data_IF_121894822644
#
_entry.id   IF_121894822644
#
_cell.length_a   1.000
_cell.length_b   1.000
_cell.length_c   1.000
_cell.angle_alpha   90.00
_cell.angle_beta   90.00
_cell.angle_gamma   90.00
#
_symmetry.space_group_name_H-M   'P 1'
#
loop_
_entity.id
_entity.type
_entity.pdbx_description
1 polymer ?
#
# COMPACT_ATOMS: atom_id res chain seq x y z
N UNK A 1 9.74 -2.58 -13.88
CA UNK A 1 9.70 -1.53 -12.84
C UNK A 1 11.23 -0.47 -12.62
N UNK A 2 10.90 0.65 -12.74
CA UNK A 2 11.80 1.38 -12.37
C UNK A 2 12.91 1.69 -11.43
N UNK A 3 13.88 1.86 -11.02
CA UNK A 3 14.65 2.45 -10.02
C UNK A 3 15.50 3.11 -9.64
N UNK A 4 15.37 4.13 -8.27
CA UNK A 4 16.23 5.23 -8.30
C UNK A 4 16.70 5.39 -7.17
N UNK A 5 17.55 6.05 -7.56
CA UNK A 5 18.86 5.88 -5.92
C UNK A 5 18.54 7.32 -5.61
N UNK A 6 18.37 7.85 -4.32
CA UNK A 6 18.05 8.89 -3.55
C UNK A 6 19.25 9.09 -2.39
N UNK A 7 20.41 9.95 -2.63
CA UNK A 7 21.46 10.08 -1.25
C UNK A 7 20.48 11.31 -0.92
N UNK A 8 20.27 11.02 0.74
CA UNK A 8 20.04 12.44 1.66
C UNK A 8 21.20 13.41 1.88
N UNK A 9 21.34 14.33 2.54
CA UNK A 9 22.10 15.32 3.14
C UNK A 9 22.87 14.87 4.16
N UNK A 10 23.96 14.95 5.05
CA UNK A 10 24.47 14.65 5.95
C UNK A 10 23.78 15.67 7.19
N UNK A 11 23.70 14.73 8.45
CA UNK A 11 22.74 15.39 9.44
C UNK A 11 23.57 15.69 10.69
N UNK A 12 23.50 16.70 11.31
CA UNK A 12 24.08 16.71 12.73
C UNK A 12 25.85 16.28 12.81
N UNK A 13 25.78 15.01 13.98
CA UNK A 13 26.94 14.40 14.34
C UNK A 13 27.35 13.49 13.74
N UNK A 14 26.44 13.58 12.19
CA UNK A 14 27.12 12.57 11.04
C UNK A 14 28.31 13.16 10.20
N UNK A 15 28.03 14.74 10.02
CA UNK A 15 29.06 15.50 9.40
C UNK A 15 30.79 15.07 10.14
N UNK A 16 30.50 15.03 11.55
CA UNK A 16 31.92 14.75 12.58
C UNK A 16 32.66 13.35 11.94
N UNK A 17 31.94 12.50 11.98
CA UNK A 17 32.26 10.94 10.86
C UNK A 17 32.45 10.92 9.57
N UNK A 18 32.48 12.10 9.07
CA UNK A 18 32.43 12.05 7.05
C UNK A 18 32.04 11.11 6.64
N UNK A 19 31.73 11.56 5.34
CA UNK A 19 31.16 10.64 4.08
C UNK A 19 31.44 9.50 3.36
N UNK A 20 30.81 8.65 3.01
CA UNK A 20 31.22 8.25 1.61
C UNK A 20 31.48 9.04 0.21
N UNK A 21 32.14 8.44 -0.51
CA UNK A 21 32.17 8.82 -1.60
C UNK A 21 31.91 7.78 -2.42
N UNK A 22 30.93 8.55 -3.53
CA UNK A 22 30.22 7.89 -4.64
C UNK A 22 30.26 8.36 -5.77
N UNK A 23 29.99 7.53 -6.99
CA UNK A 23 30.61 8.22 -8.14
C UNK A 23 29.00 7.34 -9.03
N UNK A 24 28.14 7.76 -10.46
CA UNK A 24 27.49 7.06 -10.96
C UNK A 24 28.40 6.58 -12.58
N UNK A 25 28.16 5.61 -12.65
CA UNK A 25 28.80 5.15 -13.97
C UNK A 25 27.70 4.88 -14.78
N UNK A 26 27.75 4.99 -16.47
CA UNK A 26 26.62 4.73 -17.66
C UNK A 26 27.26 3.49 -18.34
N UNK A 27 26.78 2.51 -18.49
CA UNK A 27 27.19 1.16 -19.63
C UNK A 27 27.18 1.63 -20.60
N UNK A 28 28.34 1.67 -21.76
CA UNK A 28 27.74 1.93 -23.18
C UNK A 28 26.76 1.50 -24.28
N UNK A 29 26.48 0.12 -23.23
CA UNK A 29 25.20 -0.97 -23.80
C UNK A 29 23.94 -0.58 -23.10
N UNK A 30 24.00 0.16 -21.93
CA UNK A 30 22.30 -0.02 -21.09
C UNK A 30 22.21 1.72 -20.98
N UNK A 31 20.73 1.94 -20.95
CA UNK A 31 20.49 3.30 -20.34
C UNK A 31 20.47 3.21 -18.66
N UNK A 32 20.57 2.25 -18.23
CA UNK A 32 21.19 1.98 -16.96
C UNK A 32 22.49 2.35 -16.07
N UNK A 33 22.64 3.28 -14.75
CA UNK A 33 23.23 3.70 -14.06
C UNK A 33 23.48 2.37 -13.14
N UNK A 34 25.20 1.95 -12.71
CA UNK A 34 25.77 1.82 -12.20
C UNK A 34 26.33 2.68 -10.58
N UNK A 35 25.92 1.95 -9.86
CA UNK A 35 26.76 3.04 -8.40
C UNK A 35 27.63 2.81 -7.56
N UNK A 36 28.96 3.31 -7.43
CA UNK A 36 30.47 2.83 -6.93
C UNK A 36 30.15 3.74 -5.98
N UNK A 37 30.94 2.89 -4.65
CA UNK A 37 30.91 3.53 -3.09
C UNK A 37 32.22 3.32 -2.80
N UNK A 38 32.90 4.03 -2.42
CA UNK A 38 34.07 4.71 -1.32
C UNK A 38 34.13 4.64 -0.16
N UNK A 39 34.50 3.36 0.56
CA UNK A 39 34.79 3.67 1.82
C UNK A 39 36.21 4.30 2.40
N UNK A 40 36.39 5.35 2.77
CA UNK A 40 37.92 6.27 2.56
C UNK A 40 38.14 6.14 4.36
N UNK A 41 37.93 4.85 4.93
CA UNK A 41 38.87 4.56 6.06
C UNK A 41 39.69 4.01 6.58
N UNK A 42 40.31 3.29 5.47
CA UNK A 42 41.38 2.41 5.46
C UNK A 42 42.23 2.45 3.74
N UNK A 43 43.33 2.50 3.68
CA UNK A 43 43.84 2.19 2.43
C UNK A 43 43.68 0.88 2.00
N UNK A 44 43.43 -0.23 2.76
CA UNK A 44 42.89 -1.37 2.21
C UNK A 44 41.51 -1.64 1.80
N UNK A 45 40.67 -0.56 1.91
CA UNK A 45 39.20 -0.74 1.39
C UNK A 45 38.82 -0.24 -0.02
N UNK A 46 38.18 -1.56 -0.25
CA UNK A 46 38.37 -2.09 -1.67
C UNK A 46 36.93 -1.22 -2.22
N UNK A 47 36.42 -0.53 -2.97
CA UNK A 47 35.03 -0.33 -3.11
C UNK A 47 34.53 -1.33 -3.70
N UNK A 48 32.74 -0.77 -3.97
CA UNK A 48 31.59 -1.48 -4.33
C UNK A 48 30.83 -0.75 -5.34
N UNK A 49 30.97 -1.64 -6.30
CA UNK A 49 30.21 -1.21 -7.38
C UNK A 49 28.73 -2.31 -7.82
N UNK A 50 27.69 -1.51 -7.99
CA UNK A 50 26.73 -2.19 -8.15
C UNK A 50 26.74 -2.45 -9.64
N UNK A 51 25.89 -3.39 -10.08
CA UNK A 51 25.06 -3.67 -11.37
C UNK A 51 24.41 -2.24 -12.46
N UNK A 52 24.59 -2.40 -13.53
CA UNK A 52 23.71 -1.29 -14.00
C UNK A 52 22.11 -1.37 -14.22
N UNK A 53 21.34 -0.99 -12.40
CA UNK A 53 20.23 -1.16 -12.67
C UNK A 53 19.55 -0.23 -12.03
N UNK A 54 19.84 1.47 -12.49
CA UNK A 54 19.19 2.75 -11.90
C UNK A 54 18.75 2.67 -12.89
N UNK A 55 17.61 3.55 -12.90
CA UNK A 55 17.16 5.14 -13.82
C UNK A 55 18.01 6.00 -13.82
N UNK A 56 17.99 6.44 -12.36
CA UNK A 56 19.11 7.91 -11.83
C UNK A 56 18.78 7.63 -10.62
N UNK A 57 19.89 8.06 -10.52
CA UNK A 57 20.55 8.35 -9.22
C UNK A 57 20.69 9.80 -8.61
N UNK A 58 19.85 10.74 -8.03
CA UNK A 58 19.59 11.92 -7.28
C UNK A 58 20.59 12.06 -5.97
N UNK A 59 21.23 13.17 -5.71
CA UNK A 59 22.54 13.09 -4.63
C UNK A 59 21.86 14.25 -3.92
N UNK A 60 22.69 14.75 -2.93
CA UNK A 60 22.40 15.52 -1.55
C UNK A 60 21.21 16.26 -1.89
N UNK A 61 21.76 17.14 -3.24
CA UNK A 61 21.20 18.55 -3.23
C UNK A 61 19.21 18.50 -3.92
N UNK A 62 19.63 17.20 -4.11
CA UNK A 62 18.10 17.17 -4.66
C UNK A 62 16.93 17.03 -3.76
N UNK A 63 15.85 18.51 -4.25
CA UNK A 63 14.79 18.45 -3.47
C UNK A 63 13.81 17.73 -3.59
N UNK A 64 12.80 17.52 -3.14
CA UNK A 64 11.52 16.73 -3.24
C UNK A 64 10.91 16.84 -4.72
N UNK A 65 10.35 18.04 -5.09
CA UNK A 65 10.47 18.52 -6.34
C UNK A 65 11.42 17.79 -7.78
N UNK A 66 12.69 18.24 -7.37
CA UNK A 66 13.47 17.41 -8.30
C UNK A 66 13.20 15.86 -8.63
N UNK A 67 13.01 15.02 -7.00
CA UNK A 67 12.33 14.14 -6.89
C UNK A 67 11.76 13.36 -7.97
N UNK A 68 10.34 14.36 -7.42
CA UNK A 68 9.61 13.99 -7.97
C UNK A 68 8.99 14.22 -9.44
N UNK A 69 9.84 15.33 -9.99
CA UNK A 69 10.25 15.42 -11.66
C UNK A 69 10.71 14.06 -11.92
N UNK A 70 11.82 13.76 -11.53
CA UNK A 70 12.25 12.67 -12.57
C UNK A 70 11.48 10.92 -11.58
N UNK A 71 10.63 10.91 -11.14
CA UNK A 71 10.30 9.83 -10.28
C UNK A 71 9.04 9.53 -10.89
N UNK A 72 8.14 10.35 -10.57
CA UNK A 72 6.20 10.27 -10.60
C UNK A 72 5.40 11.18 -11.62
N UNK A 73 6.45 12.56 -11.66
CA UNK A 73 5.74 13.01 -12.89
C UNK A 73 5.07 12.16 -14.36
N UNK A 74 6.22 11.58 -15.06
CA UNK A 74 6.22 10.42 -16.20
C UNK A 74 4.70 9.93 -16.04
N UNK A 75 4.18 9.32 -14.31
CA UNK A 75 2.71 8.67 -14.08
C UNK A 75 2.06 9.40 -14.56
N UNK A 76 2.02 10.58 -13.86
CA UNK A 76 0.56 11.23 -14.21
C UNK A 76 -0.29 11.46 -15.00
N UNK A 77 0.38 11.64 -16.61
CA UNK A 77 -0.73 11.44 -17.72
C UNK A 77 -0.97 9.71 -17.38
N UNK A 78 -0.59 8.85 -17.33
CA UNK A 78 -0.78 7.31 -17.04
C UNK A 78 -2.67 6.99 -16.42
N UNK A 79 -2.04 7.85 -15.15
CA UNK A 79 -3.31 8.09 -14.43
C UNK A 79 -4.12 8.62 -14.82
N UNK A 80 -4.17 10.05 -14.91
CA UNK A 80 -4.97 10.32 -16.01
C UNK A 80 -5.71 9.67 -17.15
N UNK A 81 -5.07 8.30 -17.50
CA UNK A 81 -5.89 7.73 -18.65
C UNK A 81 -6.47 6.55 -17.62
N UNK A 82 -6.66 6.87 -16.20
CA UNK A 82 -7.17 5.32 -15.92
C UNK A 82 -6.02 4.60 -15.41
N UNK A 83 -4.77 4.60 -15.41
CA UNK A 83 -3.49 3.64 -15.23
C UNK A 83 -2.97 3.70 -13.63
N UNK A 84 -3.61 2.63 -12.81
CA UNK A 84 -2.70 1.93 -12.08
C UNK A 84 -0.74 2.42 -11.73
N UNK A 85 -0.56 3.66 -10.73
CA UNK A 85 0.57 3.65 -10.51
C UNK A 85 1.40 3.49 -9.02
N UNK A 86 2.43 2.83 -8.78
CA UNK A 86 2.94 2.61 -7.75
C UNK A 86 4.22 3.10 -7.13
N UNK A 87 4.74 3.69 -6.21
CA UNK A 87 5.68 4.43 -5.67
C UNK A 87 6.29 3.97 -4.51
N UNK A 88 7.16 3.33 -4.15
CA UNK A 88 8.27 2.65 -3.07
C UNK A 88 9.15 3.54 -2.22
N UNK A 89 9.62 3.87 -1.42
CA UNK A 89 10.55 4.35 -0.80
C UNK A 89 11.19 3.33 -0.13
N UNK A 90 12.40 2.82 -0.25
CA UNK A 90 13.05 2.09 0.24
C UNK A 90 14.68 2.27 0.88
N UNK A 91 15.04 1.69 1.93
CA UNK A 91 16.25 2.24 2.66
C UNK A 91 15.69 1.73 4.39
N UNK A 92 17.33 2.26 5.02
CA UNK A 92 17.65 1.69 6.22
C UNK A 92 16.75 3.18 7.22
N UNK A 93 16.63 2.56 8.71
CA UNK A 93 15.91 3.70 9.42
C UNK A 93 17.23 4.94 9.25
N UNK A 94 16.46 6.00 8.82
CA UNK A 94 16.82 7.47 8.95
C UNK A 94 17.59 7.58 7.28
N UNK A 95 17.13 6.93 6.42
CA UNK A 95 17.23 6.88 5.55
C UNK A 95 17.11 8.01 4.70
N UNK A 96 15.89 8.41 4.57
CA UNK A 96 14.94 9.61 4.26
C UNK A 96 13.82 9.20 3.33
N UNK A 97 13.19 8.05 3.66
CA UNK A 97 12.06 6.99 3.18
C UNK A 97 11.19 8.21 3.43
N UNK A 98 10.41 8.30 4.67
CA UNK A 98 9.76 8.78 5.00
C UNK A 98 9.50 10.60 4.58
N UNK A 99 10.23 11.14 4.63
CA UNK A 99 10.83 12.54 4.11
C UNK A 99 10.69 12.90 2.77
N UNK A 100 11.12 11.60 1.70
CA UNK A 100 10.95 11.26 0.86
C UNK A 100 9.65 11.33 0.09
N UNK A 101 8.33 10.63 0.72
CA UNK A 101 7.20 9.84 0.40
C UNK A 101 6.21 11.00 1.00
N UNK A 102 6.54 11.55 2.54
CA UNK A 102 5.44 11.92 2.95
C UNK A 102 5.70 13.32 2.93
N UNK A 103 7.20 13.57 3.76
CA UNK A 103 7.87 14.95 3.53
C UNK A 103 7.58 15.46 4.85
N UNK A 104 7.92 16.78 5.16
CA UNK A 104 7.05 17.65 6.57
C UNK A 104 7.23 18.93 5.78
N UNK A 105 5.79 19.24 5.47
CA UNK A 105 5.32 20.29 5.34
C UNK A 105 4.65 21.30 6.28
N UNK A 106 5.26 21.30 7.50
CA UNK A 106 5.09 21.65 8.88
C UNK A 106 4.44 23.29 8.86
N UNK A 107 5.18 23.67 7.74
CA UNK A 107 4.97 25.48 7.48
C UNK A 107 3.51 25.28 7.13
N UNK A 108 2.87 24.30 6.07
CA UNK A 108 2.06 24.46 5.36
C UNK A 108 1.90 25.98 4.08
N UNK A 109 3.66 25.54 3.57
CA UNK A 109 4.00 27.09 2.46
C UNK A 109 4.26 25.79 1.38
N UNK A 110 4.05 24.78 1.37
CA UNK A 110 4.98 23.63 0.78
C UNK A 110 6.51 22.89 0.05
N UNK A 111 6.50 24.24 1.18
CA UNK A 111 8.36 24.20 0.94
C UNK A 111 8.84 22.49 1.35
N UNK A 112 8.15 21.55 2.19
CA UNK A 112 8.27 20.85 2.65
C UNK A 112 7.71 19.41 1.92
N UNK A 113 6.74 19.65 0.86
CA UNK A 113 6.21 18.87 0.54
C UNK A 113 7.02 17.20 -0.33
N UNK A 114 6.40 16.10 0.05
CA UNK A 114 6.36 15.27 -0.43
C UNK A 114 6.25 14.28 -1.88
N UNK A 115 6.56 13.46 -2.03
CA UNK A 115 5.94 12.67 -3.58
C UNK A 115 5.05 12.37 -3.56
N UNK A 116 3.57 12.60 -2.36
CA UNK A 116 2.25 12.48 -2.32
C UNK A 116 1.56 13.67 -2.17
N UNK A 117 1.86 14.83 -2.01
CA UNK A 117 0.95 16.29 -1.83
C UNK A 117 1.78 16.62 -3.50
N UNK A 118 3.06 16.43 -3.74
CA UNK A 118 3.11 16.86 -5.15
C UNK A 118 2.68 16.62 -6.16
N UNK A 119 2.71 15.14 -6.31
CA UNK A 119 1.66 14.14 -6.82
C UNK A 119 -0.01 14.68 -6.75
N UNK A 120 -0.30 15.01 -5.79
CA UNK A 120 -1.97 15.75 -5.94
C UNK A 120 -2.05 16.86 -6.28
N UNK A 121 -0.96 17.75 -6.25
CA UNK A 121 -1.25 19.05 -6.48
C UNK A 121 -1.11 19.05 -8.03
N UNK A 122 -0.38 18.42 -9.10
CA UNK A 122 -0.25 17.99 -10.27
C UNK A 122 -1.27 17.46 -10.97
N UNK A 123 -1.89 16.54 -9.78
CA UNK A 123 -3.16 15.62 -10.73
C UNK A 123 -4.44 16.93 -10.58
N UNK A 124 -4.31 17.43 -9.50
CA UNK A 124 -5.57 18.53 -9.47
C UNK A 124 -5.24 19.77 -10.33
N UNK A 125 -4.38 19.82 -10.85
CA UNK A 125 -4.13 20.88 -11.61
C UNK A 125 -4.38 20.52 -13.03
N UNK A 126 -4.09 19.56 -13.20
CA UNK A 126 -4.71 18.80 -14.41
C UNK A 126 -6.09 18.59 -14.45
N UNK A 127 -6.93 17.90 -13.44
CA UNK A 127 -7.85 18.02 -13.57
C UNK A 127 -8.52 19.44 -13.89
N UNK A 128 -8.42 20.22 -12.88
CA UNK A 128 -9.10 21.91 -13.25
C UNK A 128 -9.21 22.01 -14.50
N UNK A 129 -7.85 21.83 -15.00
CA UNK A 129 -7.50 22.06 -16.45
C UNK A 129 -8.37 21.43 -17.41
N UNK A 130 -8.88 20.57 -16.95
CA UNK A 130 -10.12 19.73 -17.86
C UNK A 130 -10.85 19.78 -17.93
N UNK A 131 -11.68 19.99 -16.64
CA UNK A 131 -13.34 20.54 -16.14
C UNK A 131 -13.57 21.96 -17.03
N UNK A 132 -12.56 22.81 -17.02
CA UNK A 132 -12.77 23.87 -17.15
C UNK A 132 -12.93 24.08 -18.99
N UNK A 133 -12.66 23.02 -19.64
CA UNK A 133 -13.42 22.43 -20.65
C UNK A 133 -14.24 21.42 -21.06
N UNK A 134 -14.58 20.80 -20.55
CA UNK A 134 -15.55 19.46 -20.21
C UNK A 134 -16.73 19.77 -19.37
N UNK A 135 -17.72 21.33 -19.99
CA UNK A 135 -19.07 21.93 -18.45
C UNK A 135 -20.23 20.68 -18.40
N UNK A 136 -20.18 19.57 -19.05
CA UNK A 136 -21.01 18.67 -19.28
C UNK A 136 -20.71 17.11 -18.29
N UNK A 137 -19.67 16.89 -18.03
CA UNK A 137 -19.14 15.90 -16.78
C UNK A 137 -19.34 16.20 -15.93
N UNK A 138 -19.29 15.15 -14.96
CA UNK A 138 -19.57 15.32 -13.28
C UNK A 138 -17.85 15.75 -13.03
N UNK A 139 -17.88 16.64 -12.32
CA UNK A 139 -15.88 17.04 -11.99
C UNK A 139 -15.33 15.92 -11.29
N UNK A 140 -14.30 15.44 -11.77
CA UNK A 140 -13.23 14.65 -10.93
C UNK A 140 -12.84 15.16 -9.98
N UNK A 141 -12.60 14.51 -8.64
CA UNK A 141 -11.47 14.72 -7.20
C UNK A 141 -10.92 13.74 -7.26
N UNK A 142 -10.00 13.81 -6.16
CA UNK A 142 -9.30 12.44 -5.61
C UNK A 142 -9.92 12.20 -4.20
N UNK A 143 -9.70 10.62 -4.46
CA UNK A 143 -10.41 10.09 -3.27
C UNK A 143 -8.84 9.90 -2.39
N UNK A 144 -8.74 9.99 -1.24
CA UNK A 144 -7.77 9.84 -0.22
C UNK A 144 -7.83 8.73 0.34
N UNK A 145 -7.07 6.92 0.80
CA UNK A 145 -7.16 6.38 1.36
C UNK A 145 -5.74 6.67 2.26
N UNK A 146 -5.68 6.76 3.17
CA UNK A 146 -4.06 6.32 4.36
C UNK A 146 -4.25 5.23 5.42
N UNK A 147 -3.04 4.20 5.20
CA UNK A 147 -3.36 3.37 6.18
C UNK A 147 -1.95 2.84 6.37
N UNK A 148 -1.97 1.95 7.74
CA UNK A 148 -0.70 2.07 8.21
C UNK A 148 -0.79 0.05 7.98
N UNK A 149 0.76 -0.68 7.63
CA UNK A 149 0.54 -1.79 8.54
C UNK A 149 1.22 -2.18 8.98
N UNK A 150 1.29 -2.47 10.43
CA UNK A 150 1.74 -3.02 11.60
C UNK A 150 1.57 -4.66 11.68
N UNK A 151 2.50 -5.46 11.60
CA UNK A 151 1.91 -6.89 11.88
C UNK A 151 1.61 -7.48 11.14
N UNK A 152 0.69 -8.08 11.34
CA UNK A 152 -0.31 -8.92 10.09
C UNK A 152 -1.86 -7.80 10.13
N UNK A 153 -1.99 -6.87 10.63
CA UNK A 153 -2.79 -6.06 10.10
C UNK A 153 -2.60 -4.74 9.57
N UNK A 154 -3.65 -4.12 8.89
CA UNK A 154 -4.20 -2.98 8.64
C UNK A 154 -4.15 -1.62 9.42
N UNK A 155 -4.36 -0.60 9.88
CA UNK A 155 -4.78 0.33 10.37
C UNK A 155 -5.12 1.68 9.83
N UNK A 156 -6.59 1.79 9.57
CA UNK A 156 -7.16 2.83 8.98
C UNK A 156 -6.99 3.97 9.36
N UNK A 157 -5.92 4.90 8.74
CA UNK A 157 -5.62 6.48 9.36
C UNK A 157 -6.58 7.16 9.09
N UNK A 158 -7.34 7.36 8.01
CA UNK A 158 -8.54 8.06 7.92
C UNK A 158 -9.92 8.13 9.25
N UNK A 159 -9.74 6.90 9.17
CA UNK A 159 -10.99 6.24 10.71
C UNK A 159 -10.41 5.87 11.68
N UNK A 160 -9.94 6.97 12.36
CA UNK A 160 -9.16 6.91 13.66
C UNK A 160 -7.63 5.44 14.25
N UNK A 161 -7.55 5.07 13.26
CA UNK A 161 -6.40 4.33 13.84
C UNK A 161 -7.64 2.45 13.54
N UNK A 162 -8.56 2.77 13.35
CA UNK A 162 -8.87 1.44 13.53
C UNK A 162 -8.80 0.31 12.77
N UNK A 163 -8.65 -0.95 13.29
CA UNK A 163 -7.96 -1.87 12.79
C UNK A 163 -8.53 -2.68 11.60
N UNK A 164 -8.05 -3.05 11.14
CA UNK A 164 -8.01 -4.13 10.03
C UNK A 164 -7.51 -4.83 9.33
N UNK A 165 -9.00 -5.91 8.64
CA UNK A 165 -8.31 -7.25 8.27
C UNK A 165 -7.79 -7.17 6.87
N UNK A 166 -6.87 -8.08 6.05
CA UNK A 166 -6.52 -7.58 5.24
C UNK A 166 -6.92 -9.67 4.99
N UNK A 167 -7.99 -9.60 3.34
CA UNK A 167 -8.30 -10.67 3.31
C UNK A 167 -8.20 -10.91 1.56
N UNK A 168 -8.33 -11.77 1.06
CA UNK A 168 -8.42 -12.40 -0.31
C UNK A 168 -10.00 -13.13 -0.71
N UNK A 169 -10.66 -11.87 -1.66
CA UNK A 169 -12.14 -12.84 -2.18
C UNK A 169 -11.81 -14.05 -2.91
N UNK A 170 -13.19 -14.54 -3.01
CA UNK A 170 -12.86 -15.38 -4.05
C UNK A 170 -12.34 -14.93 -5.53
N UNK A 171 -13.04 -14.02 -5.89
CA UNK A 171 -12.73 -13.30 -7.22
C UNK A 171 -11.06 -12.76 -7.26
N UNK A 172 -10.35 -13.24 -6.55
CA UNK A 172 -8.72 -13.15 -6.36
C UNK A 172 -8.45 -11.31 -5.64
N UNK A 173 -9.45 -10.72 -5.47
CA UNK A 173 -9.06 -9.20 -5.01
C UNK A 173 -8.56 -9.14 -3.52
N UNK A 174 -7.76 -8.37 -3.32
CA UNK A 174 -7.35 -8.22 -1.73
C UNK A 174 -8.12 -7.04 -1.31
N UNK A 175 -8.88 -7.73 -0.44
CA UNK A 175 -10.38 -6.20 0.81
C UNK A 175 -8.78 -6.38 1.98
N UNK A 176 -9.27 -4.95 2.12
CA UNK A 176 -8.67 -4.36 3.65
C UNK A 176 -10.33 -4.15 4.54
N UNK A 177 -10.63 -4.74 5.42
CA UNK A 177 -11.77 -4.59 5.83
C UNK A 177 -11.93 -4.31 7.53
N UNK A 178 -12.62 -2.88 8.18
CA UNK A 178 -12.30 -2.94 9.37
C UNK A 178 -13.69 -3.95 10.16
N UNK A 179 -13.46 -3.67 11.45
CA UNK A 179 -14.52 -4.61 12.16
C UNK A 179 -15.84 -5.10 11.69
N UNK A 180 -16.74 -6.11 12.00
CA UNK A 180 -17.84 -6.38 11.56
C UNK A 180 -19.12 -5.48 12.74
N UNK A 181 -19.23 -4.75 12.22
CA UNK A 181 -20.42 -3.97 13.02
C UNK A 181 -21.76 -4.72 12.97
N UNK A 182 -23.00 -4.50 13.65
CA UNK A 182 -24.34 -4.81 13.39
C UNK A 182 -24.89 -3.70 14.31
N UNK A 183 -25.74 -2.85 13.36
CA UNK A 183 -27.12 -1.59 13.47
C UNK A 183 -27.53 -2.05 14.41
N UNK A 184 -28.73 -1.05 15.07
CA UNK A 184 -29.71 -0.97 15.57
C UNK A 184 -30.79 -2.01 14.61
N UNK A 185 -30.84 -1.68 13.45
CA UNK A 185 -31.98 -2.04 12.61
C UNK A 185 -31.66 -3.54 12.41
N UNK A 186 -30.57 -4.47 12.05
CA UNK A 186 -30.23 -5.37 12.39
C UNK A 186 -29.58 -5.70 11.29
N UNK A 187 -28.89 -4.39 10.59
CA UNK A 187 -28.01 -4.94 9.18
C UNK A 187 -26.61 -5.19 9.92
N UNK A 188 -26.05 -5.67 9.05
CA UNK A 188 -24.43 -6.21 9.81
C UNK A 188 -23.61 -5.55 8.53
N UNK A 189 -22.75 -4.73 8.97
CA UNK A 189 -21.39 -3.74 7.82
C UNK A 189 -19.63 -4.75 8.09
N UNK A 190 -19.45 -4.57 7.27
CA UNK A 190 -18.58 -4.85 7.21
C UNK A 190 -17.45 -3.30 6.85
N UNK A 191 -16.78 -2.87 7.64
CA UNK A 191 -16.15 -1.30 7.06
C UNK A 191 -15.55 -1.88 6.07
N UNK A 192 -15.25 -0.88 5.09
CA UNK A 192 -14.20 -1.07 3.79
C UNK A 192 -13.02 0.41 3.85
N UNK A 193 -11.95 -0.16 4.34
CA UNK A 193 -11.14 0.56 4.20
C UNK A 193 -11.64 2.41 3.65
N UNK A 194 -11.58 3.76 4.78
CA UNK A 194 -11.83 4.69 4.82
C UNK A 194 -11.23 5.19 3.49
N UNK A 195 -12.27 5.75 2.30
CA UNK A 195 -11.95 6.99 1.04
C UNK A 195 -12.07 7.84 1.15
N UNK A 196 -11.65 9.14 1.92
CA UNK A 196 -12.17 10.67 1.65
C UNK A 196 -12.12 10.83 0.44
N UNK A 197 -12.68 11.66 -0.36
CA UNK A 197 -13.64 11.99 -1.68
C UNK A 197 -13.23 13.54 -1.22
N UNK A 198 -11.56 14.30 -1.59
CA UNK A 198 -11.02 16.20 -1.43
C UNK A 198 -11.47 16.19 -3.04
N UNK A 199 -12.07 17.37 -2.74
CA UNK A 199 -12.77 18.70 -4.00
C UNK A 199 -11.66 19.33 -4.53
N UNK A 200 -10.86 19.58 -3.41
CA UNK A 200 -9.38 20.76 -3.63
C UNK A 200 -8.20 20.17 -2.67
N UNK A 201 -6.93 20.68 -3.53
CA UNK A 201 -5.82 20.44 -2.87
C UNK A 201 -6.15 20.40 -1.60
N UNK A 202 -6.53 21.54 -0.79
CA UNK A 202 -6.41 22.13 0.49
C UNK A 202 -7.11 20.86 1.40
N UNK A 203 -8.22 20.32 0.78
CA UNK A 203 -9.15 19.29 1.37
C UNK A 203 -7.96 18.42 1.60
N UNK A 204 -7.35 17.76 0.67
CA UNK A 204 -6.76 16.82 0.52
C UNK A 204 -5.37 17.00 1.34
N UNK A 205 -4.46 17.59 1.55
CA UNK A 205 -3.73 18.10 2.38
C UNK A 205 -3.82 18.04 3.60
N UNK A 206 -5.01 19.30 3.87
CA UNK A 206 -5.54 18.94 5.55
C UNK A 206 -6.08 17.50 5.34
N UNK A 207 -6.64 16.43 5.07
CA UNK A 207 -7.22 14.99 5.48
C UNK A 207 -5.79 14.32 5.68
N UNK A 208 -4.88 14.12 4.68
CA UNK A 208 -3.20 13.86 5.09
C UNK A 208 -2.70 14.40 6.27
N UNK A 209 -2.91 15.29 6.69
CA UNK A 209 -2.47 15.94 8.14
C UNK A 209 -2.37 14.91 9.11
N UNK A 210 -4.03 15.31 9.15
CA UNK A 210 -4.36 14.54 10.12
C UNK A 210 -4.39 13.40 10.52
N UNK A 211 -4.36 12.70 9.04
CA UNK A 211 -4.42 10.97 9.01
C UNK A 211 -2.79 10.46 9.55
N UNK A 212 -2.02 11.29 9.10
CA UNK A 212 -0.52 11.15 9.22
C UNK A 212 -0.26 11.61 10.88
N UNK A 213 -1.02 12.69 11.57
CA UNK A 213 -0.56 13.13 13.05
C UNK A 213 -1.37 11.57 13.71
N UNK A 214 -2.48 10.77 13.52
CA UNK A 214 -2.51 9.86 14.16
C UNK A 214 -1.45 8.77 14.16
N UNK A 215 -1.15 8.43 12.90
CA UNK A 215 0.27 7.66 12.96
C UNK A 215 0.71 8.25 14.03
N UNK A 216 1.72 9.06 13.97
CA UNK A 216 2.57 9.51 14.85
C UNK A 216 2.85 9.31 16.89
N UNK A 217 0.95 9.03 16.95
CA UNK A 217 0.67 8.71 18.39
C UNK A 217 0.14 7.42 19.05
N UNK A 218 1.01 6.50 17.53
CA UNK A 218 0.37 4.99 17.99
C UNK A 218 0.84 4.40 18.80
N UNK A 219 2.49 4.65 19.72
CA UNK A 219 2.77 3.86 19.95
C UNK A 219 4.01 4.47 21.72
N UNK A 220 3.76 4.00 22.47
CA UNK A 220 4.00 5.17 24.14
C UNK A 220 5.78 4.24 24.26
N UNK A 221 6.64 3.84 23.12
CA UNK A 221 8.13 3.53 23.34
C UNK A 221 8.96 4.89 22.29
N UNK A 222 9.90 5.01 22.76
CA UNK A 222 11.23 6.30 22.23
C UNK A 222 11.95 6.19 21.05
N UNK A 223 11.26 5.72 20.18
CA UNK A 223 11.46 5.38 18.78
C UNK A 223 10.66 5.79 17.83
N UNK A 224 11.38 6.13 16.80
CA UNK A 224 10.46 6.86 15.63
C UNK A 224 9.97 5.88 14.68
N UNK A 225 8.34 6.32 14.64
CA UNK A 225 7.47 5.04 14.38
C UNK A 225 7.55 5.42 13.13
N UNK A 226 8.17 5.59 12.28
CA UNK A 226 8.59 5.66 10.64
C UNK A 226 9.39 4.51 10.14
N UNK A 227 10.11 4.28 11.15
CA UNK A 227 11.20 2.81 11.11
C UNK A 227 10.06 1.47 11.20
N UNK A 228 9.40 1.67 12.02
CA UNK A 228 8.59 0.27 12.05
C UNK A 228 7.68 -0.06 11.48
N UNK A 229 6.97 0.67 10.17
CA UNK A 229 5.83 0.17 9.79
C UNK A 229 5.29 0.89 8.53
N UNK A 230 4.97 0.23 7.49
CA UNK A 230 4.71 0.72 6.37
C UNK A 230 3.64 1.29 6.08
N UNK A 231 3.85 2.81 5.77
CA UNK A 231 2.46 3.63 5.77
C UNK A 231 2.22 3.31 3.94
N UNK A 232 1.16 3.14 3.66
CA UNK A 232 0.60 3.29 2.23
C UNK A 232 -0.81 4.89 2.19
N UNK A 233 -0.66 5.26 1.25
CA UNK A 233 -0.87 6.44 0.91
C UNK A 233 -1.51 6.25 -0.80
N UNK A 234 -2.86 6.39 -1.12
CA UNK A 234 -3.57 5.68 -2.15
C UNK A 234 -4.66 7.40 -2.59
N UNK A 235 -4.15 7.72 -3.44
CA UNK A 235 -4.55 8.84 -4.45
C UNK A 235 -6.04 7.91 -5.52
N UNK A 236 -6.73 7.82 -5.81
CA UNK A 236 -7.92 7.60 -6.58
C UNK A 236 -8.60 8.61 -7.54
N UNK A 237 -8.72 8.87 -8.54
CA UNK A 237 -9.28 9.46 -9.89
C UNK A 237 -11.26 8.95 -8.97
N UNK A 238 -11.42 10.07 -8.94
CA UNK A 238 -13.31 9.71 -8.12
C UNK A 238 -14.05 10.33 -8.78
N UNK A 239 -15.30 10.63 -8.93
CA UNK A 239 -16.44 11.64 -8.64
C UNK A 239 -17.21 11.74 -7.90
N UNK A 240 -18.29 12.66 -8.04
CA UNK A 240 -19.65 11.92 -6.80
C UNK A 240 -20.40 11.22 -7.32
N UNK A 241 -20.66 10.47 -8.59
CA UNK A 241 -21.78 9.43 -9.13
C UNK A 241 -20.91 8.20 -8.69
N UNK A 242 -19.52 8.25 -8.25
CA UNK A 242 -18.79 6.58 -8.22
C UNK A 242 -18.74 6.89 -6.21
N UNK A 243 -18.70 8.29 -5.97
CA UNK A 243 -18.86 7.65 -4.26
C UNK A 243 -19.83 7.33 -3.58
N UNK A 244 -21.11 7.87 -4.42
CA UNK A 244 -22.80 8.04 -4.58
C UNK A 244 -22.72 5.85 -4.39
N UNK A 245 -22.36 5.47 -5.73
CA UNK A 245 -23.23 4.15 -6.12
C UNK A 245 -21.93 3.13 -5.21
N UNK A 246 -20.74 3.80 -4.82
CA UNK A 246 -19.74 2.90 -3.88
C UNK A 246 -20.79 2.67 -1.98
N UNK A 247 -21.43 4.03 -1.56
CA UNK A 247 -21.59 3.59 -0.72
C UNK A 247 -23.22 3.28 -0.83
N UNK A 248 -23.67 3.12 -1.78
CA UNK A 248 -25.02 2.64 -2.03
C UNK A 248 -24.96 0.73 -1.82
N UNK A 249 -23.67 0.50 -2.76
CA UNK A 249 -23.20 -0.70 -2.56
C UNK A 249 -22.94 -1.40 -1.78
N UNK A 250 -22.51 -0.55 -0.60
CA UNK A 250 -21.94 -0.95 0.90
C UNK A 250 -23.03 -1.38 1.68
N UNK A 251 -24.24 -0.15 1.60
CA UNK A 251 -25.62 -0.31 2.03
C UNK A 251 -26.18 -1.65 1.93
N UNK A 252 -26.07 -1.90 0.95
CA UNK A 252 -27.09 -3.05 0.02
C UNK A 252 -26.33 -4.30 0.37
N UNK A 253 -24.95 -4.70 0.63
CA UNK A 253 -23.93 -5.82 1.08
C UNK A 253 -24.72 -5.77 2.31
N UNK A 254 -25.27 -4.71 3.09
CA UNK A 254 -25.09 -4.83 4.80
C UNK A 254 -26.28 -5.48 5.27
N UNK A 255 -27.28 -5.14 3.85
CA UNK A 255 -28.65 -5.54 4.27
C UNK A 255 -28.51 -6.85 3.96
N UNK A 256 -27.95 -7.59 2.71
CA UNK A 256 -27.85 -9.10 2.74
C UNK A 256 -26.84 -10.06 3.26
N UNK A 257 -26.76 -9.75 4.29
CA UNK A 257 -25.63 -10.42 5.29
C UNK A 257 -26.89 -11.32 6.65
N UNK A 258 -27.46 -10.48 6.73
CA UNK A 258 -28.61 -10.93 8.20
C UNK A 258 -29.47 -11.66 7.18
N UNK A 259 -29.99 -11.29 6.26
CA UNK A 259 -31.17 -12.32 5.39
C UNK A 259 -30.42 -13.44 4.85
N UNK A 260 -29.05 -13.51 4.57
CA UNK A 260 -28.31 -15.19 4.24
C UNK A 260 -28.18 -15.76 4.98
N UNK A 261 -27.83 -15.07 6.23
CA UNK A 261 -27.41 -15.69 7.46
C UNK A 261 -28.42 -16.72 7.98
N UNK A 262 -29.53 -16.37 8.07
CA UNK A 262 -31.28 -16.48 8.57
C UNK A 262 -31.53 -17.56 7.29
N UNK A 263 -31.35 -17.41 5.87
CA UNK A 263 -31.79 -18.31 4.95
C UNK A 263 -30.63 -19.50 5.17
N UNK A 264 -29.53 -19.72 5.67
CA UNK A 264 -29.01 -20.14 5.70
C UNK A 264 -29.51 -21.59 7.41
N UNK A 265 -29.33 -20.54 8.09
CA UNK A 265 -29.51 -21.32 9.58
C UNK A 265 -31.09 -21.91 9.66
N UNK A 266 -31.91 -21.59 8.58
CA UNK A 266 -33.22 -21.85 8.62
C UNK A 266 -33.20 -23.46 8.18
N UNK A 267 -32.32 -22.96 6.88
CA UNK A 267 -31.71 -24.50 5.86
C UNK A 267 -31.33 -25.54 6.38
N UNK A 268 -29.65 -25.04 7.41
CA UNK A 268 -29.25 -25.91 7.91
C UNK A 268 -30.07 -26.66 8.98
N UNK A 269 -31.04 -25.35 9.83
CA UNK A 269 -31.87 -26.55 11.11
C UNK A 269 -32.96 -27.39 10.61
N UNK A 270 -33.04 -27.17 9.55
CA UNK A 270 -34.51 -27.76 8.92
C UNK A 270 -33.72 -29.46 8.38
N UNK A 271 -32.32 -28.82 7.44
CA UNK A 271 -32.10 -30.17 7.48
C UNK A 271 -31.28 -31.38 8.54
N UNK A 272 -30.65 -30.37 9.45
CA UNK A 272 -30.61 -31.28 10.30
C UNK A 272 -31.11 -32.20 11.35
N UNK A 273 -32.50 -31.31 11.54
CA UNK A 273 -33.84 -32.25 11.62
C UNK A 273 -34.23 -33.40 11.20
N UNK A 274 -34.03 -33.18 9.63
CA UNK A 274 -34.35 -34.74 9.11
C UNK A 274 -33.52 -35.52 9.33
N UNK A 275 -32.39 -35.76 10.30
CA UNK A 275 -31.54 -36.77 10.02
C UNK A 275 -31.56 -36.98 11.91
N UNK A 276 -30.89 -38.45 12.02
CA UNK A 276 -30.78 -38.86 13.58
C UNK A 276 -29.54 -39.38 12.87
N UNK A 277 -28.16 -39.07 14.05
CA UNK A 277 -27.26 -39.65 14.56
C UNK A 277 -27.02 -41.50 15.29
N UNK A 278 -26.78 -42.23 14.17
CA UNK A 278 -26.79 -43.47 14.90
C UNK A 278 -25.23 -43.53 16.22
N UNK A 279 -26.16 -44.01 17.07
CA UNK A 279 -24.56 -44.65 18.02
C UNK A 279 -23.04 -45.01 17.27
N UNK A 280 -23.22 -45.96 16.14
CA UNK A 280 -22.07 -45.57 15.13
C UNK A 280 -21.56 -44.24 14.41
N UNK A 281 -22.45 -42.87 14.60
CA UNK A 281 -21.88 -42.19 14.04
C UNK A 281 -22.67 -41.88 12.48
N UNK A 282 -23.00 -42.58 11.76
CA UNK A 282 -24.11 -42.64 10.80
C UNK A 282 -25.21 -41.67 10.80
N UNK A 283 -25.35 -41.34 9.92
CA UNK A 283 -26.77 -40.34 10.14
C UNK A 283 -28.04 -41.47 9.20
N UNK A 284 -28.84 -41.38 9.11
CA UNK A 284 -30.41 -41.55 8.53
C UNK A 284 -31.50 -40.64 8.92
N UNK A 285 -32.42 -41.01 7.81
CA UNK A 285 -33.22 -39.93 7.57
C UNK A 285 -34.37 -40.56 9.01
N UNK A 286 -34.80 -39.11 9.13
CA UNK A 286 -35.79 -39.24 10.44
C UNK A 286 -37.14 -39.56 10.01
N UNK A 287 -37.83 -40.42 10.20
CA UNK A 287 -38.94 -40.89 9.85
C UNK A 287 -40.39 -40.46 9.87
N UNK A 288 -40.66 -39.42 11.03
CA UNK A 288 -41.61 -38.45 12.06
C UNK A 288 -41.52 -36.98 11.37
N UNK A 289 -40.59 -36.26 10.79
CA UNK A 289 -40.22 -35.25 10.77
C UNK A 289 -40.15 -34.94 8.85
N UNK A 290 -40.98 -34.12 8.58
CA UNK A 290 -41.36 -33.57 7.17
C UNK A 290 -40.39 -32.42 7.22
N UNK A 291 -39.65 -32.22 6.46
CA UNK A 291 -38.57 -30.81 5.80
C UNK A 291 -39.48 -29.54 5.59
N UNK A 292 -39.84 -28.54 6.34
CA UNK A 292 -40.25 -27.67 6.12
C UNK A 292 -39.95 -26.22 4.56
N UNK A 293 -40.26 -27.28 3.65
CA UNK A 293 -39.39 -26.87 2.05
C UNK A 293 -40.31 -25.44 2.01
N UNK A 294 -41.74 -25.21 2.15
CA UNK A 294 -42.34 -24.03 1.71
C UNK A 294 -41.18 -23.03 2.77
N UNK A 295 -40.91 -22.82 3.95
CA UNK A 295 -40.16 -21.94 4.81
C UNK A 295 -38.74 -22.09 3.94
N UNK A 296 -38.17 -22.77 3.48
CA UNK A 296 -36.87 -23.15 2.88
C UNK A 296 -36.75 -21.90 1.88
N UNK A 297 -37.93 -22.33 0.56
CA UNK A 297 -38.29 -21.55 -0.64
C UNK A 297 -38.13 -20.21 -0.42
N UNK A 298 -39.27 -19.60 1.17
CA UNK A 298 -39.49 -18.42 1.88
C UNK A 298 -38.14 -17.70 1.65
N UNK A 299 -37.49 -18.53 2.53
CA UNK A 299 -36.16 -17.31 2.97
C UNK A 299 -34.83 -17.35 1.79
N UNK A 300 -34.95 -18.63 1.42
CA UNK A 300 -34.37 -18.56 -0.25
C UNK A 300 -34.54 -16.99 -1.48
N UNK A 301 -35.79 -17.47 -1.75
CA UNK A 301 -36.54 -16.01 -2.64
C UNK A 301 -36.13 -14.89 -1.81
N UNK A 302 -36.38 -14.29 -0.14
CA UNK A 302 -35.90 -13.16 0.43
C UNK A 302 -34.20 -13.27 0.33
N UNK A 303 -33.17 -14.14 -0.22
CA UNK A 303 -32.11 -14.10 -0.05
C UNK A 303 -31.86 -13.49 -1.60
N UNK A 304 -32.66 -13.94 -2.31
CA UNK A 304 -32.18 -14.13 -3.38
C UNK A 304 -32.36 -12.30 -4.48
N UNK A 305 -33.50 -12.18 -3.52
CA UNK A 305 -34.21 -10.65 -3.70
C UNK A 305 -32.97 -9.91 -3.45
N UNK A 306 -32.70 -10.02 -2.38
CA UNK A 306 -31.13 -9.40 -1.88
C UNK A 306 -29.82 -9.60 -2.47
N UNK A 307 -29.94 -10.53 -3.04
CA UNK A 307 -28.56 -10.59 -4.02
C UNK A 307 -28.59 -10.22 -4.84
N UNK A 308 -29.83 -10.01 -5.62
CA UNK A 308 -30.25 -9.04 -6.63
C UNK A 308 -30.16 -7.71 -6.63
N UNK A 309 -30.39 -6.91 -5.61
CA UNK A 309 -30.15 -5.86 -5.43
C UNK A 309 -28.63 -5.30 -5.30
N UNK A 310 -27.83 -6.35 -4.60
CA UNK A 310 -26.29 -6.33 -4.41
C UNK A 310 -25.82 -6.14 -5.90
N UNK A 311 -26.26 -6.91 -6.87
CA UNK A 311 -26.08 -6.88 -8.22
C UNK A 311 -26.56 -5.67 -9.17
N UNK A 312 -27.09 -5.24 -8.44
CA UNK A 312 -27.86 -3.87 -9.28
C UNK A 312 -26.81 -3.10 -8.59
N UNK A 313 -26.64 -2.75 -7.79
CA UNK A 313 -25.67 -2.02 -7.01
C UNK A 313 -24.16 -2.05 -7.81
N UNK A 314 -23.69 -3.16 -7.78
CA UNK A 314 -22.69 -4.02 -8.37
C UNK A 314 -22.37 -3.24 -10.00
N UNK A 315 -23.67 -3.07 -10.71
CA UNK A 315 -24.01 -2.90 -12.10
C UNK A 315 -24.14 -1.61 -11.92
N UNK A 316 -24.65 -0.70 -11.44
CA UNK A 316 -24.47 0.92 -11.25
C UNK A 316 -22.64 1.48 -11.12
N UNK A 317 -22.28 0.94 -10.09
CA UNK A 317 -21.11 1.04 -9.99
C UNK A 317 -19.57 0.88 -11.65
N UNK A 318 -20.31 -0.22 -11.82
CA UNK A 318 -19.54 -0.66 -13.12
C UNK A 318 -19.62 0.75 -14.20
N UNK A 319 -21.25 0.62 -14.31
CA UNK A 319 -21.66 1.91 -15.23
C UNK A 319 -21.02 3.26 -15.07
N UNK A 320 -20.37 3.96 -13.68
CA UNK A 320 -20.08 4.91 -13.53
C UNK A 320 -19.04 4.58 -14.18
N UNK A 321 -17.97 3.55 -14.18
CA UNK A 321 -16.75 3.38 -14.53
C UNK A 321 -16.59 3.62 -16.02
N UNK A 322 -17.93 2.94 -16.55
CA UNK A 322 -17.76 2.88 -18.19
C UNK A 322 -17.52 3.89 -18.62
N UNK A 323 -18.93 4.82 -18.10
CA UNK A 323 -19.38 6.52 -18.31
C UNK A 323 -18.03 7.40 -18.44
N UNK A 324 -17.18 7.29 -17.83
CA UNK A 324 -16.40 8.13 -17.19
C UNK A 324 -15.01 7.47 -17.66
N UNK A 325 -14.61 6.35 -18.00
CA UNK A 325 -13.03 5.54 -18.91
C UNK A 325 -12.39 6.73 -19.02
N UNK A 326 -12.88 7.26 -20.72
CA UNK A 326 -12.18 8.37 -20.95
C UNK A 326 -11.54 9.92 -20.07
N UNK A 327 -12.32 10.07 -19.21
CA UNK A 327 -11.83 11.02 -17.92
C UNK A 327 -10.45 10.15 -17.43
N UNK A 328 -10.61 8.93 -17.40
CA UNK A 328 -9.20 8.59 -16.46
C UNK A 328 -9.77 8.21 -14.83
N UNK A 329 -11.39 8.00 -14.85
CA UNK A 329 -12.13 7.44 -13.42
C UNK A 329 -11.56 5.93 -13.24
N UNK A 330 -11.25 6.53 -11.62
CA UNK A 330 -10.21 4.75 -11.22
C UNK A 330 -8.90 4.97 -11.25
N UNK A 331 -8.26 6.02 -11.92
CA UNK A 331 -6.78 5.94 -12.39
C UNK A 331 -6.21 6.06 -10.64
N UNK A 332 -5.22 5.60 -10.31
CA UNK A 332 -4.77 5.94 -9.20
C UNK A 332 -2.87 5.74 -8.78
N UNK A 333 -2.59 6.55 -7.76
CA UNK A 333 -1.51 6.56 -7.46
C UNK A 333 -1.44 6.19 -6.14
N UNK A 334 -0.16 5.01 -5.97
CA UNK A 334 -0.08 4.47 -4.60
C UNK A 334 1.52 4.74 -4.19
N UNK A 335 1.95 5.48 -3.21
CA UNK A 335 2.83 5.55 -2.01
C UNK A 335 2.96 4.82 -1.12
N UNK A 336 3.85 4.34 -1.02
CA UNK A 336 4.59 3.34 -0.15
C UNK A 336 6.06 3.77 0.52
N UNK A 337 5.70 4.20 1.98
CA UNK A 337 6.90 4.21 3.41
C UNK A 337 6.93 3.58 3.63
N UNK A 338 8.28 2.48 3.14
CA UNK A 338 8.30 1.01 3.56
C UNK A 338 9.23 1.18 5.07
N UNK A 339 8.94 0.34 6.13
CA UNK A 339 9.84 0.48 7.22
C UNK A 339 11.03 0.42 6.90
N UNK A 340 11.85 0.56 7.77
CA UNK A 340 13.26 0.85 7.40
C UNK A 340 13.94 -0.84 7.65
N UNK A 341 14.47 -1.03 6.26
CA UNK A 341 15.17 -2.29 6.45
C UNK A 341 16.69 -2.29 7.30
N UNK A 342 15.86 -2.70 8.53
CA UNK A 342 17.26 -2.75 9.45
C UNK A 342 17.70 -4.36 9.55
N UNK A 343 18.95 -4.45 8.94
CA UNK A 343 20.11 -6.04 8.90
C UNK A 343 20.41 -5.32 10.42
N UNK A 344 19.79 -6.63 11.25
CA UNK A 344 20.66 -6.49 12.44
C UNK A 344 22.19 -6.26 12.27
N UNK A 345 22.92 -4.77 12.63
CA UNK A 345 23.88 -4.82 12.89
C UNK A 345 24.41 -5.44 13.88
N UNK A 346 25.63 -6.54 13.49
CA UNK A 346 26.28 -7.54 14.39
C UNK A 346 26.47 -6.91 15.83
N UNK A 347 25.79 -7.50 16.92
CA UNK A 347 26.32 -6.89 18.67
C UNK A 347 27.66 -6.82 18.75
N UNK A 348 28.30 -7.26 17.74
CA UNK A 348 29.94 -7.15 18.11
C UNK A 348 30.66 -6.15 18.00
N UNK A 349 29.96 -5.11 17.52
CA UNK A 349 30.72 -3.56 16.96
C UNK A 349 30.16 -2.42 17.81
N UNK A 350 29.25 -2.91 18.70
CA UNK A 350 29.12 -1.79 19.66
C UNK A 350 29.32 -2.37 20.70
N UNK A 351 30.47 -2.40 21.59
CA UNK A 351 30.44 -2.38 22.85
C UNK A 351 30.74 -1.02 23.73
N UNK A 352 30.07 -0.43 23.40
CA UNK A 352 30.10 0.97 24.41
C UNK A 352 28.68 0.84 24.81
N UNK A 353 28.75 0.80 26.72
CA UNK A 353 27.85 0.39 27.28
C UNK A 353 26.67 1.08 27.95
N UNK A 354 26.04 1.66 26.71
CA UNK A 354 24.74 2.30 26.48
C UNK A 354 23.21 1.30 25.77
N UNK A 355 23.90 0.29 24.67
CA UNK A 355 23.21 -0.45 24.38
C UNK A 355 21.96 -0.79 24.66
N UNK A 356 21.10 -0.16 25.13
CA UNK A 356 19.55 -1.09 25.97
C UNK A 356 19.41 -2.24 25.40
N UNK A 357 19.03 -3.57 25.62
CA UNK A 357 18.80 -4.47 25.09
C UNK A 357 17.13 -4.04 24.27
N UNK A 358 17.20 -4.83 22.96
CA UNK A 358 16.04 -4.48 22.42
C UNK A 358 14.46 -5.49 22.81
N UNK A 359 13.70 -5.19 23.66
CA UNK A 359 12.41 -5.11 24.29
C UNK A 359 12.08 -6.61 23.39
N UNK A 360 11.45 -7.86 24.13
CA UNK A 360 10.94 -8.91 22.77
C UNK A 360 10.12 -8.66 21.92
N UNK A 361 9.11 -7.36 22.35
CA UNK A 361 8.32 -7.19 21.09
C UNK A 361 8.83 -6.39 19.99
N UNK A 362 10.07 -5.77 20.22
CA UNK A 362 10.45 -4.96 18.93
C UNK A 362 11.63 -5.77 18.47
N UNK A 363 11.95 -6.88 18.72
CA UNK A 363 12.60 -7.66 18.42
C UNK A 363 11.74 -8.66 17.22
N UNK A 364 10.35 -8.91 17.68
CA UNK A 364 9.35 -9.71 16.41
C UNK A 364 8.94 -8.44 15.63
N UNK A 365 8.83 -7.48 16.27
CA UNK A 365 8.74 -6.34 14.90
C UNK A 365 9.47 -6.33 13.92
N UNK A 366 10.47 -6.13 14.25
CA UNK A 366 11.87 -6.15 12.96
C UNK A 366 12.25 -7.60 12.50
N UNK A 367 11.58 -8.45 12.91
CA UNK A 367 11.24 -9.86 12.17
C UNK A 367 10.27 -9.98 11.06
N UNK A 368 9.66 -9.03 11.01
CA UNK A 368 8.31 -9.12 10.51
C UNK A 368 8.62 -8.09 9.46
N UNK A 369 9.00 -7.00 9.79
CA UNK A 369 9.18 -6.07 8.71
C UNK A 369 10.32 -6.89 7.52
N UNK A 370 11.42 -7.45 8.13
CA UNK A 370 12.42 -8.28 6.83
C UNK A 370 11.40 -9.78 6.57
N UNK A 371 10.57 -10.12 7.18
CA UNK A 371 9.63 -11.31 6.18
C UNK A 371 9.02 -10.29 5.18
N UNK A 372 8.53 -9.34 5.38
CA UNK A 372 7.84 -7.88 4.40
C UNK A 372 8.91 -7.64 3.15
N UNK A 373 9.84 -7.31 3.92
CA UNK A 373 10.33 -6.97 2.60
C UNK A 373 11.10 -7.67 2.12
N UNK A 374 11.37 -8.99 2.68
CA UNK A 374 11.80 -10.47 1.65
C UNK A 374 10.87 -10.88 0.57
N UNK A 375 9.53 -10.92 1.31
CA UNK A 375 8.18 -11.20 0.45
C UNK A 375 8.11 -10.13 -0.91
N UNK A 376 8.02 -9.37 -0.86
CA UNK A 376 7.68 -7.88 -1.55
C UNK A 376 9.26 -8.12 -2.46
N UNK A 377 10.59 -8.34 -2.44
CA UNK A 377 11.74 -9.10 -2.94
C UNK A 377 11.14 -9.75 -4.12
N UNK A 378 10.90 -11.08 -3.13
CA UNK A 378 10.14 -12.26 -4.35
C UNK A 378 9.32 -12.12 -4.99
N UNK A 379 8.24 -11.22 -4.55
CA UNK A 379 7.03 -11.00 -5.86
C UNK A 379 8.00 -9.76 -6.77
N UNK A 380 8.35 -9.07 -6.35
CA UNK A 380 9.03 -7.85 -7.54
C UNK A 380 10.22 -9.02 -8.51
N UNK A 381 11.02 -10.43 -7.89
CA UNK A 381 11.55 -10.87 -8.71
C UNK A 381 10.47 -11.86 -9.58
N UNK A 382 9.71 -12.42 -9.62
CA UNK A 382 8.48 -13.40 -10.00
C UNK A 382 7.93 -12.29 -11.13
N UNK A 383 7.35 -10.98 -10.56
CA UNK A 383 6.45 -10.18 -11.55
C UNK A 383 7.77 -9.63 -12.85
N UNK A 384 8.69 -9.44 -12.20
CA UNK A 384 9.66 -8.95 -13.38
C UNK A 384 10.17 -9.61 -14.79
N UNK A 385 10.24 -10.75 -13.95
CA UNK A 385 10.24 -12.49 -14.95
C UNK A 385 9.06 -12.21 -16.41
N UNK A 386 7.82 -11.56 -16.58
CA UNK A 386 6.79 -12.20 -16.75
C UNK A 386 6.25 -13.22 -17.49
N UNK A 387 6.71 -14.07 -16.50
CA UNK A 387 6.65 -15.64 -17.14
C UNK A 387 5.22 -16.05 -16.83
N UNK A 388 4.57 -16.52 -17.95
CA UNK A 388 3.19 -17.30 -17.60
C UNK A 388 2.60 -17.99 -16.37
N UNK A 389 3.87 -19.15 -16.54
CA UNK A 389 3.94 -19.90 -15.82
C UNK A 389 4.48 -20.20 -14.27
N UNK A 390 5.02 -18.98 -13.78
CA UNK A 390 5.78 -18.48 -12.46
C UNK A 390 4.08 -18.32 -11.74
N UNK A 391 4.15 -18.70 -10.57
CA UNK A 391 3.14 -17.78 -9.60
C UNK A 391 3.73 -17.30 -8.59
N UNK A 392 3.36 -15.55 -9.21
CA UNK A 392 3.25 -14.56 -7.81
C UNK A 392 2.97 -15.11 -6.57
N UNK A 393 3.97 -14.93 -5.83
CA UNK A 393 3.87 -15.28 -4.27
C UNK A 393 3.18 -14.10 -3.61
N UNK A 394 1.74 -13.29 -3.75
CA UNK A 394 1.09 -12.21 -2.90
C UNK A 394 0.63 -12.66 -1.72
N UNK A 395 0.46 -13.88 -1.76
CA UNK A 395 -0.05 -14.31 0.25
C UNK A 395 1.08 -14.40 1.11
N UNK A 396 2.89 -14.25 0.85
CA UNK A 396 4.02 -14.32 1.66
C UNK A 396 3.73 -13.14 2.76
N UNK A 397 3.37 -12.38 2.55
CA UNK A 397 2.87 -11.27 3.69
C UNK A 397 1.67 -9.76 3.31
N UNK A 398 1.58 -9.67 4.52
CA UNK A 398 0.15 -8.41 4.28
C UNK A 398 1.01 -7.78 3.53
N UNK A 399 1.87 -7.16 3.47
CA UNK A 399 2.29 -6.04 2.42
C UNK A 399 2.27 -6.68 0.90
N UNK A 400 2.20 -7.91 0.77
CA UNK A 400 2.71 -8.09 -0.72
C UNK A 400 1.21 -8.53 -0.79
N UNK A 401 0.37 -8.76 -0.27
CA UNK A 401 -1.16 -9.24 -0.71
C UNK A 401 -1.38 -7.43 -0.77
N UNK A 402 -1.78 -6.40 0.06
CA UNK A 402 -1.97 -5.15 -0.30
C UNK A 402 -1.41 -4.85 -1.33
N UNK A 403 -0.04 -4.65 -1.81
CA UNK A 403 0.32 -4.22 -2.84
C UNK A 403 0.11 -4.80 -4.45
N UNK A 404 -0.86 -6.10 -3.97
CA UNK A 404 -1.12 -7.28 -5.52
C UNK A 404 -1.49 -6.31 -6.39
N UNK A 405 -2.60 -4.72 -6.28
CA UNK A 405 -3.12 -4.30 -7.52
C UNK A 405 -1.82 -3.81 -8.19
N UNK A 406 -0.70 -3.31 -7.49
CA UNK A 406 -0.18 -2.24 -7.98
C UNK A 406 1.03 -3.22 -8.79
N UNK A 407 0.74 -4.80 -9.00
CA UNK A 407 1.52 -5.43 -9.98
C UNK A 407 0.63 -6.27 -10.90
N UNK A 408 -0.37 -6.56 -10.72
CA UNK A 408 -1.20 -7.11 -11.48
C UNK A 408 -1.50 -6.48 -12.87
N UNK A 409 -1.84 -5.23 -12.70
CA UNK A 409 -1.83 -4.92 -14.18
C UNK A 409 -0.83 -4.36 -15.30
N UNK A 410 -0.95 -4.56 -16.33
CA UNK A 410 -0.19 -4.58 -17.38
C UNK A 410 0.47 -3.45 -17.97
N UNK A 411 -0.67 -2.58 -17.44
CA UNK A 411 -0.03 -1.17 -17.71
C UNK A 411 0.00 -0.66 -16.52
N UNK A 412 0.44 -1.18 -15.41
CA UNK A 412 0.75 -0.82 -14.34
C UNK A 412 2.27 -0.12 -14.47
N UNK A 413 2.32 1.16 -13.68
CA UNK A 413 3.82 1.21 -13.50
C UNK A 413 4.08 1.32 -12.00
N UNK A 414 5.71 0.55 -12.20
CA UNK A 414 6.35 0.54 -10.23
C UNK A 414 7.42 1.43 -10.48
N UNK A 415 7.65 2.06 -9.34
CA UNK A 415 8.97 2.99 -8.84
C UNK A 415 9.21 2.81 -8.13
N UNK A 416 10.85 2.15 -7.47
CA UNK A 416 11.00 2.54 -6.48
C UNK A 416 12.63 3.54 -5.88
N UNK A 417 12.65 4.39 -5.30
CA UNK A 417 13.28 4.87 -4.74
C UNK A 417 14.39 4.54 -3.32
N UNK A 418 15.16 4.20 -3.75
CA UNK A 418 16.54 3.42 -2.99
C UNK A 418 16.70 4.94 -2.05
N UNK A 419 16.27 5.18 -0.86
CA UNK A 419 16.99 6.00 -0.09
C UNK A 419 17.91 5.70 0.68
N UNK A 420 19.65 6.38 0.49
CA UNK A 420 20.98 6.33 1.18
C UNK A 420 21.48 7.02 2.21
N UNK A 421 21.76 6.81 3.26
CA UNK A 421 22.61 7.79 4.25
C UNK A 421 24.35 7.95 3.38
N UNK A 422 24.47 9.08 3.30
CA UNK A 422 25.90 9.45 3.23
C UNK A 422 27.24 8.87 4.07
N UNK A 423 26.95 8.96 5.19
CA UNK A 423 27.36 8.90 6.47
C UNK A 423 28.42 7.68 6.69
N UNK A 424 29.49 7.85 6.82
CA UNK A 424 29.90 6.73 6.92
C UNK A 424 29.80 5.52 7.89
N UNK A 425 28.83 6.03 9.79
CA UNK A 425 28.47 5.23 10.02
C UNK A 425 27.27 4.10 9.45
N UNK A 426 26.88 4.80 8.21
CA UNK A 426 26.04 3.73 7.77
C UNK A 426 26.23 3.12 6.86
N UNK A 427 27.42 3.41 6.47
CA UNK A 427 27.76 2.08 5.15
C UNK A 427 27.37 1.19 4.64
N UNK A 428 27.75 0.05 5.49
CA UNK A 428 26.84 -1.19 5.51
C UNK A 428 25.73 -1.31 5.23
N UNK A 429 24.61 -0.36 5.74
CA UNK A 429 23.37 -0.23 5.68
C UNK A 429 23.00 0.37 3.93
N UNK A 430 23.87 1.38 3.70
CA UNK A 430 24.03 2.13 2.36
C UNK A 430 24.01 0.64 1.06
N UNK A 431 25.50 0.12 1.29
CA UNK A 431 25.75 -1.28 0.43
C UNK A 431 24.44 -1.79 0.69
N UNK A 432 23.76 -2.53 1.42
CA UNK A 432 23.07 -3.32 1.70
C UNK A 432 21.37 -2.94 0.87
N UNK A 433 21.25 -1.71 0.74
CA UNK A 433 20.34 -0.80 0.19
C UNK A 433 20.58 -0.82 -1.47
N UNK A 434 21.21 -0.09 -1.48
CA UNK A 434 21.83 -0.17 -3.15
C UNK A 434 22.33 -1.62 -3.63
N UNK A 435 22.72 -2.55 -3.08
CA UNK A 435 22.56 -3.99 -3.69
C UNK A 435 21.21 -4.39 -3.80
N UNK A 436 20.05 -4.17 -3.01
CA UNK A 436 18.54 -4.57 -3.44
C UNK A 436 18.17 -4.14 -4.20
N UNK A 437 18.46 -2.50 -4.41
CA UNK A 437 17.66 -1.54 -5.41
C UNK A 437 18.51 -1.97 -6.60
N UNK A 438 19.89 -2.26 -6.71
CA UNK A 438 20.56 -2.78 -8.03
C UNK A 438 19.75 -3.79 -8.50
N UNK A 439 20.21 -5.01 -7.71
CA UNK A 439 18.82 -6.11 -7.98
C UNK A 439 17.78 -5.96 -8.49
N UNK A 440 16.97 -5.43 -7.99
CA UNK A 440 15.32 -4.83 -8.34
C UNK A 440 15.22 -4.45 -9.57
N UNK A 441 16.27 -3.54 -10.22
CA UNK A 441 16.33 -2.84 -10.99
C UNK A 441 17.13 -3.53 -12.35
N UNK A 442 17.76 -4.54 -12.42
CA UNK A 442 18.63 -5.65 -13.11
C UNK A 442 17.11 -6.65 -13.61
N UNK A 443 16.18 -7.01 -12.63
CA UNK A 443 15.95 -8.52 -12.77
C UNK A 443 14.48 -7.73 -13.23
N UNK A 444 14.16 -6.36 -13.56
CA UNK A 444 12.81 -5.79 -14.25
C UNK A 444 13.20 -5.13 -15.42
N UNK A 445 14.24 -5.83 -16.20
CA UNK A 445 14.43 -5.23 -17.69
C UNK A 445 14.61 -6.90 -18.46
#
# INVERSE_FOLDING_TARGET
MNVFVRWRPLIGAETAAGSVNHHTTAAASSPLLAVTVHRRLSPSDKPWTSASGFDAVLDSTASNAAVFATVVLPAVPRVLAGVCCSFFAYGHSGSGKTHTVIGYDEDGDGSGAGLCLEAAQQLFAKITKRGAVEEDQSPLAIGLSVFELRQKAAFDLLNDGTRCHIRQGPDGKVHIRGETETHADGRVRVQPLAQQPCWTFSELRNALHRALARRAVGTSSVHDQSSRTHAVLALELVNAELVAARAALVDRQSELVPVGKRATDITVAEQTRAVLRSPGGTYRPRPDYVINQALIDQVTAEKEAAEARVAEAEAVVASVYERYRDAGLGGKMIFVDLAGAEYNQDSSIMSTATAKAQKPTEKHEARQINTDLLALKEVMRAWATRSPRRRVPYRASPLTMVLREAFTDELAMAGMVVTVSPANTHHAATLNALKYGSLMGTAAR
#
